data_IF_626177025976
#
_entry.id   IF_626177025976
#
_cell.length_a   1.000
_cell.length_b   1.000
_cell.length_c   1.000
_cell.angle_alpha   90.00
_cell.angle_beta   90.00
_cell.angle_gamma   90.00
#
_symmetry.space_group_name_H-M   'P 1'
#
loop_
_entity.id
_entity.type
_entity.pdbx_description
1 polymer ?
#
# COMPACT_ATOMS: atom_id res chain seq x y z
N UNK A 1 9.41 -29.01 9.58
CA UNK A 1 9.38 -27.19 9.54
C UNK A 1 10.38 -27.19 8.34
N UNK A 2 9.66 -26.23 7.87
CA UNK A 2 10.78 -25.70 6.78
C UNK A 2 11.60 -24.99 6.91
N UNK A 3 12.85 -25.19 6.21
CA UNK A 3 13.87 -24.54 6.83
C UNK A 3 14.12 -23.25 6.41
N UNK A 4 15.22 -22.05 6.91
CA UNK A 4 15.29 -20.70 6.21
C UNK A 4 15.19 -21.07 4.44
N UNK A 5 16.21 -21.84 4.21
CA UNK A 5 17.12 -22.02 3.09
C UNK A 5 16.17 -22.50 2.42
N UNK A 6 14.62 -23.01 2.39
CA UNK A 6 13.89 -23.72 1.85
C UNK A 6 12.65 -22.64 1.89
N UNK A 7 12.26 -21.65 2.87
CA UNK A 7 11.36 -20.55 2.49
C UNK A 7 12.58 -19.72 1.34
N UNK A 8 13.62 -19.30 1.64
CA UNK A 8 13.88 -18.37 0.01
C UNK A 8 14.46 -19.26 -0.94
N UNK A 9 14.61 -20.48 -0.79
CA UNK A 9 14.20 -21.01 -2.44
C UNK A 9 13.12 -21.22 -2.85
N UNK A 10 11.81 -20.90 -2.01
CA UNK A 10 10.22 -20.63 -2.35
C UNK A 10 10.09 -19.60 -2.84
N UNK A 11 10.82 -18.51 -2.39
CA UNK A 11 10.23 -17.05 -2.47
C UNK A 11 11.06 -16.87 -4.05
N UNK A 12 12.46 -17.28 -3.96
CA UNK A 12 12.98 -16.86 -5.41
C UNK A 12 12.02 -17.92 -6.69
N UNK A 13 11.77 -19.24 -6.05
CA UNK A 13 10.96 -19.42 -6.97
C UNK A 13 9.63 -19.17 -7.19
N UNK A 14 9.03 -18.19 -6.73
CA UNK A 14 7.98 -17.73 -7.07
C UNK A 14 7.87 -16.69 -8.16
N UNK A 15 9.37 -16.30 -8.57
CA UNK A 15 10.37 -15.92 -10.42
C UNK A 15 9.41 -13.89 -10.18
N UNK A 16 8.31 -14.36 -10.32
CA UNK A 16 6.99 -13.45 -11.04
C UNK A 16 6.00 -12.64 -9.97
N UNK A 17 5.73 -11.12 -9.48
CA UNK A 17 5.10 -10.47 -9.22
C UNK A 17 4.98 -9.29 -9.18
N UNK A 18 3.61 -8.90 -8.66
CA UNK A 18 3.38 -7.47 -8.89
C UNK A 18 3.80 -6.35 -7.95
N UNK A 19 4.32 -5.45 -7.87
CA UNK A 19 4.35 -4.09 -6.87
C UNK A 19 3.41 -3.29 -6.59
N UNK A 20 2.40 -2.80 -5.59
CA UNK A 20 1.21 -2.34 -5.66
C UNK A 20 1.84 -0.41 -4.95
N UNK A 21 2.32 0.43 -5.07
CA UNK A 21 2.53 1.48 -4.79
C UNK A 21 0.98 2.01 -4.56
N UNK A 22 0.56 1.97 -3.35
CA UNK A 22 -0.99 2.92 -3.07
C UNK A 22 -0.88 3.39 -1.53
N UNK A 23 -1.19 4.52 -1.92
CA UNK A 23 -0.97 6.07 -0.70
C UNK A 23 -1.49 6.95 -1.06
N UNK A 24 -1.90 8.05 -0.06
CA UNK A 24 -1.65 9.07 0.10
C UNK A 24 -1.55 9.78 -1.33
N UNK A 25 -0.41 9.82 -1.79
CA UNK A 25 0.66 9.85 -3.35
C UNK A 25 -0.63 9.86 -3.95
N UNK A 26 -1.25 9.28 -4.41
CA UNK A 26 -2.47 8.04 -5.15
C UNK A 26 -3.39 9.12 -5.42
N UNK A 27 -4.29 10.13 -4.54
CA UNK A 27 -5.20 11.16 -4.87
C UNK A 27 -4.49 12.23 -4.23
N UNK A 28 -3.55 12.50 -4.18
CA UNK A 28 -2.67 13.99 -4.01
C UNK A 28 -2.40 14.56 -5.49
N UNK A 29 -1.44 13.63 -6.03
CA UNK A 29 -1.01 13.63 -7.12
C UNK A 29 -1.68 13.16 -8.31
N UNK A 30 -2.89 12.51 -8.24
CA UNK A 30 -3.37 11.97 -9.80
C UNK A 30 -4.03 12.41 -10.85
N UNK A 31 -3.23 13.56 -10.54
CA UNK A 31 -3.64 15.07 -11.94
C UNK A 31 -2.12 15.18 -12.33
N UNK A 32 -0.92 14.83 -11.72
CA UNK A 32 0.02 16.03 -12.32
C UNK A 32 1.50 14.99 -11.76
N UNK A 33 2.42 15.62 -11.62
CA UNK A 33 3.73 15.25 -10.97
C UNK A 33 3.41 14.18 -9.02
N UNK A 34 4.25 13.27 -9.39
CA UNK A 34 4.34 12.58 -8.05
C UNK A 34 5.47 13.27 -7.34
N UNK A 35 5.33 14.21 -6.05
CA UNK A 35 6.06 14.60 -5.76
C UNK A 35 5.96 14.57 -3.93
N UNK A 36 6.15 12.90 -3.56
CA UNK A 36 5.94 12.46 -2.20
C UNK A 36 7.26 12.23 -1.14
N UNK A 37 8.42 12.98 -2.19
CA UNK A 37 10.02 12.61 -1.52
C UNK A 37 10.21 13.69 -0.97
N UNK A 38 9.36 14.66 -0.27
CA UNK A 38 9.72 15.72 0.44
C UNK A 38 9.48 15.46 2.01
N UNK A 39 9.82 14.13 2.53
CA UNK A 39 9.84 13.56 3.43
C UNK A 39 11.53 13.47 4.57
N UNK A 40 11.13 14.78 5.92
CA UNK A 40 12.35 14.96 6.28
C UNK A 40 13.63 14.94 6.12
N UNK A 41 14.40 13.73 6.24
CA UNK A 41 15.77 13.77 5.47
C UNK A 41 15.82 14.20 3.78
N UNK A 42 15.31 13.57 3.84
CA UNK A 42 14.88 13.78 1.83
C UNK A 42 14.37 15.23 1.79
N UNK A 43 13.80 15.79 2.45
CA UNK A 43 13.90 17.41 1.90
C UNK A 43 14.54 18.47 2.84
N UNK A 44 15.94 18.05 3.79
CA UNK A 44 16.66 18.76 4.42
C UNK A 44 16.37 18.83 5.39
N UNK A 45 15.48 18.49 5.93
CA UNK A 45 14.27 18.64 7.11
C UNK A 45 13.42 19.61 7.30
N UNK A 46 13.20 20.41 5.92
CA UNK A 46 12.11 21.28 5.56
C UNK A 46 10.42 21.06 5.33
N UNK A 47 9.64 21.38 6.20
CA UNK A 47 8.21 21.52 6.46
C UNK A 47 7.86 20.90 4.44
N UNK A 48 7.21 19.71 4.85
CA UNK A 48 6.38 19.19 3.51
C UNK A 48 5.79 20.75 2.69
N UNK A 49 5.84 20.41 1.02
CA UNK A 49 5.49 21.58 0.85
C UNK A 49 4.04 21.07 0.26
N UNK A 50 3.51 19.87 -0.21
CA UNK A 50 2.21 19.05 0.37
C UNK A 50 1.53 18.38 1.12
N UNK A 51 1.39 18.95 2.21
CA UNK A 51 0.81 18.12 3.16
C UNK A 51 -0.69 17.34 2.64
N UNK A 52 -0.75 16.30 3.14
CA UNK A 52 -2.07 15.10 2.93
C UNK A 52 -2.98 15.24 3.98
N UNK A 53 -4.17 16.19 3.69
CA UNK A 53 -5.08 15.62 5.06
C UNK A 53 -5.79 14.19 4.70
N UNK A 54 -5.62 13.51 5.96
CA UNK A 54 -6.86 12.36 5.97
C UNK A 54 -8.22 12.72 5.17
N UNK A 55 -8.72 13.40 5.99
CA UNK A 55 -9.80 14.01 4.77
C UNK A 55 -10.14 13.70 3.47
N UNK A 56 -9.53 13.71 2.69
CA UNK A 56 -9.38 13.72 1.40
C UNK A 56 -8.77 11.92 0.88
N UNK A 57 -8.57 11.05 2.12
CA UNK A 57 -8.46 9.82 1.76
C UNK A 57 -10.01 9.32 1.69
N UNK A 58 -10.24 9.39 0.11
CA UNK A 58 -11.81 8.59 0.11
C UNK A 58 -11.79 7.61 -1.17
N UNK A 59 -11.37 6.27 -1.13
CA UNK A 59 -11.19 5.46 -2.04
C UNK A 59 -12.64 4.74 -2.49
N UNK A 60 -13.39 5.35 -2.63
CA UNK A 60 -14.96 4.67 -3.46
C UNK A 60 -15.05 4.37 -4.37
N UNK A 61 -13.97 3.86 -5.46
CA UNK A 61 -14.02 2.82 -6.15
C UNK A 61 -12.82 1.95 -6.19
N UNK A 62 -12.50 1.73 -5.01
CA UNK A 62 -11.45 0.63 -4.65
C UNK A 62 -12.36 -0.73 -4.61
N UNK A 63 -11.71 -1.11 -5.15
CA UNK A 63 -11.87 -3.32 -5.53
C UNK A 63 -10.27 -4.03 -5.55
N UNK A 64 -9.84 -3.91 -4.36
CA UNK A 64 -8.61 -4.80 -4.76
C UNK A 64 -8.59 -6.57 -4.81
N UNK A 65 -10.11 -6.96 -5.32
CA UNK A 65 -9.86 -8.09 -5.99
C UNK A 65 -9.46 -7.89 -7.15
N UNK A 66 -10.72 -6.77 -7.68
CA UNK A 66 -10.03 -6.83 -9.05
C UNK A 66 -8.40 -6.02 -9.40
N UNK A 67 -7.87 -6.12 -8.48
CA UNK A 67 -6.16 -5.90 -8.57
C UNK A 67 -5.66 -7.12 -8.55
N UNK A 68 -6.05 -8.15 -7.25
CA UNK A 68 -5.28 -9.52 -7.24
C UNK A 68 -6.00 -10.21 -8.61
N UNK A 69 -7.39 -10.21 -9.32
CA UNK A 69 -7.50 -10.98 -10.57
C UNK A 69 -6.56 -10.63 -11.58
N UNK A 70 -6.37 -9.09 -11.58
CA UNK A 70 -4.97 -9.12 -12.93
C UNK A 70 -4.13 -9.37 -12.70
N UNK A 71 -3.63 -9.32 -11.87
CA UNK A 71 -1.98 -9.97 -11.27
C UNK A 71 -2.37 -11.33 -11.97
N UNK A 72 -3.20 -12.01 -11.38
CA UNK A 72 -3.25 -13.37 -11.32
C UNK A 72 -3.59 -13.74 -12.79
N UNK A 73 -4.17 -12.81 -13.49
CA UNK A 73 -4.31 -13.40 -15.31
C UNK A 73 -3.11 -12.60 -15.98
N UNK A 74 -2.11 -11.93 -15.53
CA UNK A 74 -1.09 -11.84 -15.87
C UNK A 74 0.17 -12.52 -15.51
N UNK A 75 -0.35 -13.68 -14.52
CA UNK A 75 0.87 -14.70 -14.51
C UNK A 75 1.30 -14.62 -12.53
N UNK A 76 1.31 -13.46 -12.15
CA UNK A 76 1.74 -13.01 -10.86
C UNK A 76 1.46 -14.21 -9.95
N UNK A 77 2.99 -14.78 -9.23
CA UNK A 77 2.68 -15.46 -8.47
C UNK A 77 2.94 -14.87 -6.73
N UNK A 78 3.12 -13.54 -7.04
CA UNK A 78 3.36 -12.95 -5.35
C UNK A 78 2.74 -11.63 -5.72
N UNK A 79 2.16 -10.75 -4.95
CA UNK A 79 2.16 -9.13 -4.57
C UNK A 79 2.97 -8.25 -3.24
N UNK A 80 3.71 -7.17 -3.85
CA UNK A 80 3.81 -6.74 -2.60
C UNK A 80 2.94 -5.07 -2.40
N UNK A 81 2.53 -5.19 -1.78
CA UNK A 81 1.56 -3.73 -1.17
C UNK A 81 2.78 -2.96 -0.40
N UNK A 82 2.89 -1.85 -0.86
CA UNK A 82 3.21 -0.67 0.11
C UNK A 82 2.59 -0.48 1.29
N UNK A 83 3.29 -0.35 2.66
CA UNK A 83 2.53 -0.78 3.61
C UNK A 83 2.14 1.07 4.34
N UNK A 84 3.39 1.29 4.45
CA UNK A 84 3.53 2.54 4.47
C UNK A 84 4.70 3.35 3.82
N UNK A 85 4.45 4.29 2.84
CA UNK A 85 5.62 4.71 2.29
C UNK A 85 6.47 5.87 2.80
N UNK A 86 7.54 7.09 2.18
CA UNK A 86 8.14 7.52 2.87
C UNK A 86 7.62 9.38 3.46
N UNK A 87 6.13 9.40 3.10
CA UNK A 87 5.60 10.64 3.29
C UNK A 87 4.69 10.35 4.71
N UNK A 88 4.81 8.80 4.89
CA UNK A 88 4.31 8.37 6.05
C UNK A 88 2.77 7.47 6.59
N UNK A 89 1.72 8.14 5.50
CA UNK A 89 0.59 7.27 5.62
C UNK A 89 0.51 6.21 5.53
N UNK A 90 0.02 5.50 6.22
CA UNK A 90 -0.40 4.06 6.82
C UNK A 90 -1.91 3.22 5.83
N UNK A 91 -1.49 2.14 5.58
CA UNK A 91 -2.59 1.37 4.71
C UNK A 91 -3.19 0.52 6.05
N UNK A 92 -2.80 0.67 6.84
CA UNK A 92 -3.46 -0.08 8.56
C UNK A 92 -3.12 0.75 9.64
N UNK A 93 -4.09 0.71 10.04
CA UNK A 93 -4.66 0.72 11.38
C UNK A 93 -3.11 1.12 12.47
N UNK A 94 -2.44 1.52 12.71
CA UNK A 94 -1.62 1.33 13.90
C UNK A 94 -1.85 2.59 15.14
N UNK A 95 -1.92 1.19 16.18
CA UNK A 95 -2.48 1.86 17.53
C UNK A 95 -1.19 3.32 18.02
N UNK A 96 -0.36 3.80 17.19
CA UNK A 96 0.23 4.89 17.88
C UNK A 96 -0.19 5.97 16.63
N UNK A 97 -0.25 7.15 17.35
CA UNK A 97 -0.58 8.15 16.75
C UNK A 97 0.73 8.38 15.70
N UNK A 98 0.49 8.10 14.28
CA UNK A 98 0.55 9.43 13.58
C UNK A 98 -0.43 8.57 12.14
N UNK A 99 -1.94 9.31 12.00
CA UNK A 99 -2.49 9.48 10.69
C UNK A 99 -2.64 8.32 9.63
N UNK A 100 -2.65 6.86 10.65
CA UNK A 100 -3.31 6.10 8.97
C UNK A 100 -4.84 5.94 9.22
N UNK A 101 -5.55 6.64 8.12
CA UNK A 101 -6.26 6.17 7.83
C UNK A 101 -6.21 5.03 6.90
N UNK A 102 -7.04 3.91 8.00
CA UNK A 102 -7.77 2.44 7.57
C UNK A 102 -8.85 2.92 7.03
N UNK A 103 -9.32 2.42 6.20
CA UNK A 103 -10.98 2.72 5.42
C UNK A 103 -11.62 2.40 6.63
N UNK A 104 -11.93 3.57 7.34
CA UNK A 104 -13.13 3.91 8.50
C UNK A 104 -13.03 5.18 8.78
N UNK A 105 -13.92 5.90 8.07
CA UNK A 105 -14.64 7.14 8.70
C UNK A 105 -16.23 5.97 8.86
N UNK A 106 -16.86 4.74 8.69
CA UNK A 106 -17.37 3.82 8.72
C UNK A 106 -17.25 2.95 9.58
N UNK A 107 -17.85 2.09 10.65
CA UNK A 107 -17.81 0.81 11.53
C UNK A 107 -17.70 -0.83 10.42
N UNK A 108 -17.81 -0.84 8.95
CA UNK A 108 -18.65 -1.47 8.39
C UNK A 108 -17.75 -1.82 7.09
N UNK A 109 -16.85 -1.27 7.10
CA UNK A 109 -15.75 -1.71 5.60
C UNK A 109 -14.75 -2.55 5.62
N UNK A 110 -14.31 -3.52 4.85
CA UNK A 110 -13.12 -3.97 5.01
C UNK A 110 -12.07 -3.37 4.70
N UNK A 111 -10.64 -3.36 5.39
CA UNK A 111 -9.20 -3.21 5.74
C UNK A 111 -8.97 -3.40 4.02
N UNK A 112 -8.11 -2.52 3.58
CA UNK A 112 -7.11 -2.70 2.57
C UNK A 112 -6.84 -3.92 2.69
N UNK A 113 -5.22 -4.34 3.74
CA UNK A 113 -4.89 -5.66 3.78
C UNK A 113 -5.95 -6.76 3.77
N UNK A 114 -7.08 -6.67 4.62
CA UNK A 114 -7.80 -7.90 4.30
C UNK A 114 -8.77 -7.92 2.79
N UNK A 115 -8.39 -6.85 2.04
CA UNK A 115 -8.83 -7.34 0.53
C UNK A 115 -7.91 -7.27 -0.22
N UNK A 116 -6.80 -7.22 0.12
CA UNK A 116 -5.47 -7.91 -1.12
C UNK A 116 -5.47 -9.36 -0.97
N UNK A 117 -5.50 -9.76 0.50
CA UNK A 117 -5.30 -11.13 0.88
C UNK A 117 -6.30 -12.34 0.74
N UNK A 118 -6.94 -12.36 -0.53
CA UNK A 118 -7.84 -13.50 -1.08
C UNK A 118 -7.05 -14.26 -1.82
N UNK A 119 -5.69 -13.79 -2.42
CA UNK A 119 -4.65 -14.72 -2.30
C UNK A 119 -3.55 -16.70 -1.34
N UNK A 120 -4.86 -16.92 -1.20
CA UNK A 120 -4.76 -17.85 -0.66
C UNK A 120 -4.84 -19.35 -1.60
N UNK A 121 -3.16 -19.22 -2.50
CA UNK A 121 -3.21 -20.24 -3.49
C UNK A 121 -2.57 -21.05 -2.79
#
# INVERSE_FOLDING_TARGET
MNSLTDLQKHFINLRFGTFIHFNSATFQFCKGEVTDWEYAHENSGEPRRYPFHEEEWNPVGLDCRQWASVAKSAGCRYAALTAKHHEGFCLWLSGREIRGVGILGTSERPHVWRLVCPLHV
#
